data_IF_933542926747
#
_entry.id   IF_933542926747
#
_cell.length_a   1.000
_cell.length_b   1.000
_cell.length_c   1.000
_cell.angle_alpha   90.00
_cell.angle_beta   90.00
_cell.angle_gamma   90.00
#
_symmetry.space_group_name_H-M   'P 1'
#
loop_
_entity.id
_entity.type
_entity.pdbx_description
1 polymer ?
#
# COMPACT_ATOMS: atom_id res chain seq x y z
N UNK A 1 -14.26 10.04 11.02
CA UNK A 1 -13.21 9.63 11.56
C UNK A 1 -12.63 8.69 10.91
N UNK A 2 -11.45 8.61 9.93
CA UNK A 2 -10.76 7.70 9.05
C UNK A 2 -9.40 7.08 9.83
N UNK A 3 -9.60 5.85 10.36
CA UNK A 3 -8.56 5.39 11.33
C UNK A 3 -7.28 4.36 10.22
N UNK A 4 -7.62 4.40 9.07
CA UNK A 4 -6.88 3.23 8.65
C UNK A 4 -6.17 3.72 7.27
N UNK A 5 -5.68 5.32 7.77
CA UNK A 5 -4.20 5.84 6.61
C UNK A 5 -3.08 4.96 6.91
N UNK A 6 -2.42 3.88 6.35
CA UNK A 6 -1.17 4.10 6.18
C UNK A 6 -0.04 4.62 5.58
N UNK A 7 0.06 6.28 6.86
CA UNK A 7 1.11 7.36 6.87
C UNK A 7 2.37 6.71 7.42
N UNK A 8 3.08 7.07 6.07
CA UNK A 8 4.96 6.77 6.40
C UNK A 8 5.24 8.12 7.79
N UNK A 9 5.21 7.69 8.73
CA UNK A 9 5.80 8.40 9.98
C UNK A 9 7.31 7.91 10.16
N UNK A 10 8.20 8.66 8.96
CA UNK A 10 9.74 8.33 8.69
C UNK A 10 10.63 9.39 9.99
N UNK A 11 10.34 8.53 11.33
CA UNK A 11 11.78 8.54 12.44
C UNK A 11 13.30 8.97 11.51
N UNK A 12 13.31 10.13 10.94
CA UNK A 12 15.09 10.24 10.13
C UNK A 12 14.49 11.11 8.78
N UNK A 13 13.35 11.36 8.71
CA UNK A 13 13.15 12.40 7.22
C UNK A 13 13.74 13.60 7.38
N UNK A 14 14.17 14.52 8.69
CA UNK A 14 14.99 15.24 8.41
C UNK A 14 16.05 15.90 8.08
N UNK A 15 17.27 14.70 8.32
CA UNK A 15 18.07 14.32 7.28
C UNK A 15 17.82 13.92 5.97
N UNK A 16 16.79 13.95 5.58
CA UNK A 16 16.14 13.59 4.15
C UNK A 16 15.68 14.57 3.42
N UNK A 17 15.38 15.56 4.20
CA UNK A 17 14.09 16.65 3.93
C UNK A 17 15.23 17.96 3.56
N UNK A 18 16.56 18.08 4.18
CA UNK A 18 17.20 19.46 3.52
C UNK A 18 17.91 18.23 2.41
N UNK A 19 17.81 17.45 2.12
CA UNK A 19 18.39 16.66 0.75
C UNK A 19 17.44 16.95 -0.38
N UNK A 20 16.13 17.05 0.37
CA UNK A 20 14.68 17.18 -0.60
C UNK A 20 14.47 18.65 -0.96
N UNK A 21 14.94 19.50 -0.57
CA UNK A 21 14.50 20.94 -0.55
C UNK A 21 15.97 21.54 -1.23
N UNK A 22 16.99 20.90 -1.62
CA UNK A 22 17.79 20.46 -2.71
C UNK A 22 17.26 20.19 -4.44
N UNK A 23 15.77 19.46 -3.80
CA UNK A 23 15.43 18.58 -4.87
C UNK A 23 14.14 18.99 -5.11
N UNK A 24 13.82 20.38 -4.38
CA UNK A 24 12.41 21.11 -4.89
C UNK A 24 11.26 20.31 -5.98
N UNK A 25 12.05 20.37 -6.81
CA UNK A 25 11.19 19.65 -8.43
C UNK A 25 10.87 18.13 -8.47
N UNK A 26 11.34 17.27 -7.71
CA UNK A 26 11.41 16.07 -7.90
C UNK A 26 10.73 15.27 -6.41
N UNK A 27 10.05 15.54 -5.87
CA UNK A 27 9.39 15.17 -4.42
C UNK A 27 8.14 14.44 -4.77
N UNK A 28 7.68 15.20 -5.89
CA UNK A 28 6.49 14.71 -6.54
C UNK A 28 6.59 13.23 -7.28
N UNK A 29 7.42 12.94 -8.44
CA UNK A 29 7.89 11.95 -9.02
C UNK A 29 7.97 10.88 -7.81
N UNK A 30 8.97 11.37 -6.94
CA UNK A 30 9.57 10.42 -5.99
C UNK A 30 8.60 9.46 -5.28
N UNK A 31 7.40 10.70 -4.88
CA UNK A 31 6.51 10.37 -3.79
C UNK A 31 5.71 8.88 -5.09
N UNK A 32 5.02 9.60 -5.94
CA UNK A 32 4.40 8.44 -7.01
C UNK A 32 5.26 7.13 -6.97
N UNK A 33 6.36 7.22 -7.36
CA UNK A 33 7.08 5.80 -7.51
C UNK A 33 7.23 5.02 -6.60
N UNK A 34 7.41 5.60 -5.05
CA UNK A 34 7.16 5.22 -4.12
C UNK A 34 6.23 4.50 -3.90
N UNK A 35 5.00 4.91 -3.75
CA UNK A 35 3.82 4.76 -3.54
C UNK A 35 3.20 3.39 -4.82
N UNK A 36 3.49 3.91 -6.30
CA UNK A 36 3.50 2.57 -7.09
C UNK A 36 4.30 1.45 -6.79
N UNK A 37 5.44 1.87 -6.09
CA UNK A 37 6.44 0.42 -6.02
C UNK A 37 5.71 -0.37 -4.99
N UNK A 38 5.38 0.47 -4.12
CA UNK A 38 4.57 -0.48 -2.57
C UNK A 38 3.13 -0.96 -3.15
N UNK A 39 2.87 -0.43 -4.04
CA UNK A 39 1.71 -1.18 -4.00
C UNK A 39 1.37 -2.46 -4.92
N UNK A 40 2.60 -2.74 -5.87
CA UNK A 40 3.13 -3.80 -6.65
C UNK A 40 3.98 -4.97 -5.62
N UNK A 41 4.70 -4.51 -4.68
CA UNK A 41 5.32 -5.13 -3.88
C UNK A 41 4.10 -5.97 -2.45
N UNK A 42 3.22 -4.97 -2.58
CA UNK A 42 2.02 -5.74 -1.36
C UNK A 42 0.98 -6.66 -2.25
N UNK A 43 0.74 -5.92 -3.23
CA UNK A 43 -0.95 -6.72 -4.47
C UNK A 43 -0.44 -8.27 -4.44
N UNK A 44 0.46 -9.22 -4.62
CA UNK A 44 0.87 -10.33 -4.47
C UNK A 44 0.81 -10.69 -3.77
N UNK A 45 1.05 -10.50 -2.14
CA UNK A 45 0.39 -10.88 -1.25
C UNK A 45 -0.78 -11.13 -0.87
N UNK A 46 -1.32 -10.25 -1.19
CA UNK A 46 -2.75 -10.06 -1.19
C UNK A 46 -3.83 -11.27 -2.17
N UNK A 47 -3.15 -11.12 -3.65
CA UNK A 47 -3.72 -12.23 -4.29
C UNK A 47 -3.40 -13.84 -3.86
N UNK A 48 -2.31 -13.84 -3.10
CA UNK A 48 -2.04 -14.85 -2.52
C UNK A 48 -3.01 -15.54 -1.34
N UNK A 49 -2.96 -14.63 -0.84
CA UNK A 49 -3.74 -14.85 0.50
C UNK A 49 -5.26 -14.81 0.37
N UNK A 50 -5.62 -14.25 -0.66
CA UNK A 50 -7.23 -14.17 -1.18
C UNK A 50 -7.29 -15.89 -1.99
N UNK A 51 -6.49 -16.54 -2.73
CA UNK A 51 -6.60 -17.43 -3.17
C UNK A 51 -7.37 -18.69 -2.78
N UNK A 52 -6.90 -19.14 -1.77
CA UNK A 52 -7.42 -19.93 -0.87
C UNK A 52 -8.87 -19.74 -0.53
N UNK A 53 -10.02 -18.41 -0.91
CA UNK A 53 -11.08 -18.31 -0.66
C UNK A 53 -11.59 -18.38 -2.00
N UNK A 54 -12.40 -19.25 -3.18
CA UNK A 54 -12.81 -19.72 -3.97
C UNK A 54 -13.81 -20.08 -3.98
N UNK A 55 -14.91 -19.75 -3.74
CA UNK A 55 -16.22 -20.21 -4.22
C UNK A 55 -16.72 -20.02 -5.78
N UNK A 56 -17.03 -18.39 -6.40
CA UNK A 56 -17.23 -18.68 -7.54
C UNK A 56 -15.77 -17.17 -7.90
N UNK A 57 -14.96 -17.03 -7.16
CA UNK A 57 -13.89 -16.36 -7.40
C UNK A 57 -13.95 -15.01 -7.56
N UNK A 58 -15.02 -14.45 -7.77
CA UNK A 58 -15.15 -13.04 -7.65
C UNK A 58 -14.80 -12.15 -6.66
N UNK A 59 -14.36 -12.30 -5.56
CA UNK A 59 -13.67 -11.43 -4.38
C UNK A 59 -12.27 -11.38 -4.85
N UNK A 60 -11.53 -12.16 -5.81
CA UNK A 60 -10.27 -12.35 -6.15
C UNK A 60 -10.14 -11.54 -7.43
N UNK A 61 -11.23 -11.35 -8.23
CA UNK A 61 -11.28 -11.06 -8.98
C UNK A 61 -11.50 -9.20 -9.09
N UNK A 62 -11.99 -9.05 -8.19
CA UNK A 62 -12.50 -7.52 -7.43
C UNK A 62 -10.77 -6.88 -6.69
N UNK A 63 -9.86 -7.92 -6.59
CA UNK A 63 -8.43 -7.24 -6.03
C UNK A 63 -8.10 -6.06 -7.22
N UNK A 64 -8.02 -4.79 -6.66
CA UNK A 64 -7.52 -3.51 -7.14
C UNK A 64 -6.08 -3.71 -7.46
N UNK A 65 -5.55 -4.04 -8.76
CA UNK A 65 -4.30 -4.50 -9.16
C UNK A 65 -3.61 -3.46 -10.01
N UNK A 66 -4.79 -2.21 -10.27
CA UNK A 66 -4.09 -1.17 -11.26
C UNK A 66 -3.79 -0.04 -10.14
N UNK A 67 -2.50 0.11 -10.68
CA UNK A 67 -1.86 1.25 -10.10
C UNK A 67 -2.12 2.80 -10.43
N UNK A 68 -2.69 3.14 -9.35
CA UNK A 68 -2.98 4.60 -9.95
C UNK A 68 -2.45 5.46 -9.14
N UNK A 69 -2.28 6.17 -8.78
CA UNK A 69 -1.81 7.56 -7.64
C UNK A 69 -3.01 8.70 -7.67
N UNK A 70 -3.67 8.90 -7.01
CA UNK A 70 -4.67 10.09 -6.92
C UNK A 70 -3.91 10.87 -5.81
N UNK A 71 -4.07 12.27 -6.06
CA UNK A 71 -3.49 13.70 -5.80
C UNK A 71 -4.58 14.26 -5.00
N UNK A 72 -4.46 14.91 -3.60
CA UNK A 72 -5.71 15.83 -3.20
C UNK A 72 -4.66 16.94 -2.42
N UNK A 73 -4.57 17.82 -3.03
CA UNK A 73 -3.87 19.44 -2.53
C UNK A 73 -2.58 18.47 -2.79
N UNK A 74 -1.51 18.24 -1.87
CA UNK A 74 -0.57 18.15 -1.49
C UNK A 74 0.24 16.69 -0.47
N UNK A 75 -1.12 15.92 -0.88
CA UNK A 75 -1.11 14.88 -0.30
C UNK A 75 -0.98 13.65 -1.53
N UNK A 76 -0.42 12.73 -1.89
CA UNK A 76 -0.62 11.62 -2.51
C UNK A 76 -0.53 10.03 -2.11
N UNK A 77 -1.95 9.52 -2.85
CA UNK A 77 -2.73 8.11 -2.15
C UNK A 77 -2.46 6.93 -3.05
N UNK A 78 -2.36 6.11 -2.45
CA UNK A 78 -2.81 4.36 -3.57
C UNK A 78 -3.76 3.94 -3.13
N UNK A 79 -4.86 3.92 -3.46
CA UNK A 79 -5.68 2.59 -3.12
C UNK A 79 -5.16 1.37 -3.22
N UNK A 80 -5.15 0.44 -2.36
CA UNK A 80 -4.84 -0.96 -1.86
C UNK A 80 -6.26 -2.01 -1.19
N UNK A 81 -6.60 -2.96 -1.65
CA UNK A 81 -8.00 -3.52 -0.99
C UNK A 81 -8.55 -4.00 -2.48
N UNK A 82 -9.73 -4.30 -2.04
CA UNK A 82 -11.20 -4.27 -2.98
C UNK A 82 -12.18 -3.97 -3.64
N UNK A 83 -12.42 -3.75 -4.49
CA UNK A 83 -14.03 -3.51 -5.03
C UNK A 83 -14.50 -4.08 -4.76
N UNK A 84 -15.46 -3.10 -3.70
CA UNK A 84 -16.61 -3.83 -2.21
C UNK A 84 -18.04 -3.92 -3.82
N UNK A 85 -18.40 -3.05 -4.58
CA UNK A 85 -19.12 -3.01 -5.40
C UNK A 85 -19.34 -4.10 -6.33
N UNK A 86 -17.61 -4.60 -6.92
CA UNK A 86 -17.66 -5.39 -8.20
C UNK A 86 -16.81 -7.05 -7.24
N UNK A 87 -18.17 -7.37 -6.46
CA UNK A 87 -17.79 -8.32 -5.59
C UNK A 87 -16.61 -8.32 -4.63
N UNK A 88 -15.80 -7.28 -3.87
CA UNK A 88 -14.93 -7.33 -3.00
C UNK A 88 -15.54 -7.13 -1.57
N UNK A 89 -16.96 -6.91 -1.30
CA UNK A 89 -17.98 -6.75 -0.46
C UNK A 89 -17.20 -8.48 0.84
N UNK A 90 -16.98 -9.35 0.31
CA UNK A 90 -16.59 -10.59 1.11
C UNK A 90 -15.44 -10.64 1.30
N UNK A 91 -14.67 -9.34 0.89
CA UNK A 91 -13.07 -9.24 1.38
C UNK A 91 -13.37 -9.27 2.97
N UNK A 92 -14.38 -7.65 3.32
CA UNK A 92 -14.68 -7.85 4.47
C UNK A 92 -14.92 -8.61 5.82
N UNK A 93 -15.24 -9.23 5.59
CA UNK A 93 -15.79 -10.44 6.56
C UNK A 93 -15.11 -11.55 6.47
N UNK A 94 -14.13 -11.89 5.14
CA UNK A 94 -13.01 -13.16 5.03
C UNK A 94 -12.04 -12.03 6.30
N UNK A 95 -11.51 -10.59 6.15
CA UNK A 95 -10.45 -10.50 7.36
C UNK A 95 -10.96 -10.09 8.15
N UNK A 96 -11.84 -9.56 8.83
CA UNK A 96 -12.58 -9.13 9.98
C UNK A 96 -13.25 -10.33 10.82
N UNK A 97 -13.69 -11.54 10.27
CA UNK A 97 -14.42 -12.38 10.35
C UNK A 97 -15.82 -12.55 10.22
N UNK A 98 -17.25 -13.05 11.06
CA UNK A 98 -18.10 -12.97 11.39
C UNK A 98 -18.66 -13.79 12.68
N UNK A 99 -19.98 -13.49 13.05
CA UNK A 99 -20.15 -14.22 14.83
C UNK A 99 -19.93 -15.53 14.36
N UNK A 100 -20.19 -16.28 13.35
CA UNK A 100 -19.87 -17.50 13.00
C UNK A 100 -19.03 -18.04 12.28
N UNK A 101 -17.94 -17.32 11.67
CA UNK A 101 -16.37 -17.48 11.08
C UNK A 101 -15.32 -16.63 11.41
N UNK A 102 -14.39 -17.47 11.91
CA UNK A 102 -13.20 -16.64 12.42
C UNK A 102 -13.06 -16.01 11.02
N UNK A 103 -12.07 -15.33 11.62
CA UNK A 103 -11.36 -14.06 10.50
C UNK A 103 -9.94 -14.83 10.15
N UNK A 104 -9.75 -14.69 8.63
CA UNK A 104 -8.65 -14.93 7.76
C UNK A 104 -7.28 -13.79 8.35
N UNK A 105 -6.70 -14.54 9.08
CA UNK A 105 -5.27 -14.00 9.59
C UNK A 105 -4.64 -13.72 9.08
N UNK A 106 -4.55 -14.51 8.20
CA UNK A 106 -3.39 -14.51 6.55
C UNK A 106 -3.55 -12.95 5.83
N UNK A 107 -5.03 -12.93 5.29
CA UNK A 107 -5.53 -12.37 4.36
C UNK A 107 -5.67 -10.46 5.09
N UNK A 108 -6.00 -11.02 6.88
CA UNK A 108 -6.10 -9.80 7.28
C UNK A 108 -4.62 -8.90 7.61
N UNK A 109 -3.30 -9.52 7.64
CA UNK A 109 -1.64 -9.91 7.55
C UNK A 109 -1.25 -9.05 6.37
N UNK A 110 -2.24 -9.72 5.27
CA UNK A 110 -1.24 -9.24 4.21
C UNK A 110 -1.85 -7.77 3.99
N UNK A 111 -2.40 -7.11 4.41
CA UNK A 111 -3.32 -5.58 4.02
C UNK A 111 -2.41 -4.91 5.27
N UNK A 112 -2.72 -5.43 6.38
CA UNK A 112 -2.23 -4.45 7.72
C UNK A 112 -1.63 -4.90 8.80
N UNK A 113 -0.83 -5.70 8.85
CA UNK A 113 0.14 -6.44 9.60
C UNK A 113 1.56 -5.85 9.57
N UNK A 114 2.26 -6.03 10.52
CA UNK A 114 3.12 -5.31 10.95
C UNK A 114 4.77 -5.55 9.81
N UNK A 115 4.58 -7.04 8.87
CA UNK A 115 5.35 -7.50 7.79
C UNK A 115 5.03 -6.34 6.62
N UNK A 116 3.65 -6.64 6.44
CA UNK A 116 3.45 -5.50 5.21
C UNK A 116 3.80 -4.02 5.08
N UNK A 117 3.54 -3.83 6.28
CA UNK A 117 3.81 -2.16 7.10
C UNK A 117 5.51 -2.08 7.06
N UNK A 118 5.66 -2.31 7.24
CA UNK A 118 7.80 -2.99 7.23
C UNK A 118 8.14 -3.00 5.68
N UNK A 119 7.15 -3.91 4.89
CA UNK A 119 7.67 -3.95 3.59
C UNK A 119 7.34 -2.76 2.37
N UNK A 120 6.77 -1.93 2.71
CA UNK A 120 6.16 -0.59 2.86
C UNK A 120 6.98 0.49 2.76
N UNK A 121 7.45 0.73 3.93
CA UNK A 121 8.56 2.00 4.49
C UNK A 121 9.64 1.26 4.07
N UNK A 122 10.09 -0.27 3.53
CA UNK A 122 11.58 -0.24 3.44
C UNK A 122 11.66 -0.13 1.84
N UNK A 123 10.28 -0.07 0.90
CA UNK A 123 10.11 0.04 -0.24
C UNK A 123 10.27 1.62 -0.63
N UNK A 124 9.71 2.60 0.16
CA UNK A 124 9.37 4.03 -0.20
C UNK A 124 11.19 4.23 0.17
N UNK A 125 11.30 3.84 1.06
CA UNK A 125 12.26 4.55 1.71
C UNK A 125 13.84 3.85 0.24
N UNK A 126 13.97 2.57 -0.27
CA UNK A 126 14.87 2.52 -1.41
C UNK A 126 14.57 3.75 -2.57
N UNK A 127 13.64 3.66 -2.40
CA UNK A 127 12.92 4.38 -3.86
C UNK A 127 13.49 6.14 -3.81
N UNK A 128 13.63 6.29 -2.57
CA UNK A 128 13.95 7.90 -2.33
C UNK A 128 15.57 7.60 -2.39
N UNK A 129 15.98 7.10 -1.66
CA UNK A 129 17.25 7.03 -1.71
C UNK A 129 17.91 6.58 -2.81
N UNK A 130 17.02 5.80 -3.89
CA UNK A 130 17.89 5.51 -5.55
C UNK A 130 17.63 7.20 -6.10
N UNK A 131 16.38 7.68 -5.60
CA UNK A 131 16.25 8.97 -6.23
C UNK A 131 16.76 9.92 -6.25
N UNK A 132 17.66 9.87 -4.49
CA UNK A 132 18.68 11.23 -4.34
C UNK A 132 20.15 10.63 -4.75
N UNK A 133 20.37 9.24 -4.80
CA UNK A 133 21.64 9.26 -5.55
C UNK A 133 21.66 9.40 -6.99
N UNK A 134 20.70 9.50 -7.52
CA UNK A 134 20.85 9.69 -9.02
C UNK A 134 21.14 11.03 -9.14
N UNK A 135 20.60 11.94 -8.55
CA UNK A 135 20.68 13.31 -8.75
C UNK A 135 21.89 14.04 -7.80
N UNK A 136 22.12 13.60 -6.65
CA UNK A 136 23.84 14.16 -6.40
C UNK A 136 24.88 13.02 -6.94
N UNK A 137 24.81 12.34 -7.58
CA UNK A 137 26.18 11.66 -8.16
C UNK A 137 25.98 12.11 -9.95
#
# INVERSE_FOLDING_TARGET
MAKNKIGLKFEGLEELAGKFEALEGSVKPAAENALKASKAAVTPEIDKAISKHKLTGDTARSLDRKVQVNWTGTTASVDIGFHIRDGGLPSVFLMYGTPRVKKDTALYRSVYGSKTKKLIAETQKEVFQKMIARRMG
#
